data_IF_846801586327
#
_entry.id   IF_846801586327
#
_cell.length_a   1.000
_cell.length_b   1.000
_cell.length_c   1.000
_cell.angle_alpha   90.00
_cell.angle_beta   90.00
_cell.angle_gamma   90.00
#
_symmetry.space_group_name_H-M   'P 1'
#
loop_
_entity.id
_entity.type
_entity.pdbx_description
1 polymer ?
#
# COMPACT_ATOMS: atom_id res chain seq x y z
N UNK A 1 -8.61 21.81 45.69
CA UNK A 1 -9.69 20.94 45.11
C UNK A 1 -9.33 20.37 43.87
N UNK A 2 -8.91 19.01 43.82
CA UNK A 2 -8.43 18.94 42.48
C UNK A 2 -9.88 18.18 41.62
N UNK A 3 -10.09 19.09 40.61
CA UNK A 3 -10.91 18.57 39.24
C UNK A 3 -9.59 17.45 38.53
N UNK A 4 -9.96 16.04 39.28
CA UNK A 4 -10.09 14.80 38.35
C UNK A 4 -10.53 15.76 36.59
N UNK A 5 -9.63 15.39 35.90
CA UNK A 5 -9.95 15.78 34.56
C UNK A 5 -11.05 15.00 34.47
N UNK A 6 -12.31 15.63 33.90
CA UNK A 6 -13.25 14.73 33.75
C UNK A 6 -13.09 13.80 32.60
N UNK A 7 -13.18 12.28 33.38
CA UNK A 7 -12.84 11.46 32.49
C UNK A 7 -13.08 11.01 31.27
N UNK A 8 -12.20 11.59 30.48
CA UNK A 8 -12.22 12.02 28.81
C UNK A 8 -12.81 10.50 28.11
N UNK A 9 -14.23 10.22 27.47
CA UNK A 9 -13.91 8.76 27.08
C UNK A 9 -12.49 8.48 25.90
N UNK A 10 -12.47 7.73 25.75
CA UNK A 10 -11.36 7.54 24.68
C UNK A 10 -11.77 7.70 23.18
N UNK A 11 -12.37 7.71 22.73
CA UNK A 11 -13.07 8.71 21.77
C UNK A 11 -12.55 10.24 21.82
N UNK A 12 -12.61 10.66 22.73
CA UNK A 12 -12.48 12.39 23.02
C UNK A 12 -11.18 12.82 22.55
N UNK A 13 -10.11 11.33 23.13
CA UNK A 13 -8.82 11.50 23.03
C UNK A 13 -8.21 12.17 21.44
N UNK A 14 -9.05 11.64 20.44
CA UNK A 14 -8.23 11.75 18.91
C UNK A 14 -9.35 12.83 18.69
N UNK A 15 -8.93 14.06 17.90
CA UNK A 15 -9.40 15.10 17.27
C UNK A 15 -10.34 14.94 16.09
N UNK A 16 -9.70 13.96 15.02
CA UNK A 16 -9.86 13.17 13.86
C UNK A 16 -11.47 12.91 14.30
N UNK A 17 -12.44 13.83 13.09
CA UNK A 17 -13.89 12.96 13.35
C UNK A 17 -13.86 12.02 13.09
N UNK A 18 -13.68 11.12 11.84
CA UNK A 18 -13.64 9.82 11.00
C UNK A 18 -12.79 8.60 12.66
N UNK A 19 -11.96 9.12 13.33
CA UNK A 19 -11.84 7.98 14.04
C UNK A 19 -12.30 8.28 15.06
N UNK A 20 -13.15 9.47 15.52
CA UNK A 20 -14.56 9.27 16.78
C UNK A 20 -16.04 8.45 16.03
N UNK A 21 -16.18 8.68 14.52
CA UNK A 21 -17.05 8.45 14.01
C UNK A 21 -17.46 6.74 14.27
N UNK A 22 -15.86 6.36 13.65
CA UNK A 22 -15.36 4.72 14.06
C UNK A 22 -15.55 4.34 15.22
N UNK A 23 -15.16 4.89 16.25
CA UNK A 23 -15.13 4.42 17.91
C UNK A 23 -16.80 4.85 18.26
N UNK A 24 -17.66 5.33 17.66
CA UNK A 24 -18.75 5.23 18.17
C UNK A 24 -19.74 4.13 17.54
N UNK A 25 -19.66 4.07 16.16
CA UNK A 25 -20.11 2.75 15.98
C UNK A 25 -19.84 1.48 16.03
N UNK A 26 -18.24 1.39 16.32
CA UNK A 26 -17.88 0.29 16.53
C UNK A 26 -17.51 -0.64 18.11
N UNK A 27 -17.21 0.33 18.98
CA UNK A 27 -17.14 0.32 20.39
C UNK A 27 -18.05 0.59 21.25
N UNK A 28 -18.81 1.69 20.67
CA UNK A 28 -19.62 2.25 21.57
C UNK A 28 -21.56 2.28 21.15
N UNK A 29 -21.67 1.56 20.58
CA UNK A 29 -22.86 0.90 19.55
C UNK A 29 -23.88 0.69 20.77
N UNK A 30 -25.16 0.99 20.46
CA UNK A 30 -26.08 0.32 22.01
C UNK A 30 -26.72 -0.71 21.16
N UNK A 31 -27.03 -0.93 19.92
CA UNK A 31 -27.64 -2.00 18.86
C UNK A 31 -26.88 -3.28 19.59
N UNK A 32 -25.51 -3.54 19.65
CA UNK A 32 -25.05 -4.87 20.54
C UNK A 32 -24.96 -4.68 21.43
N UNK A 33 -25.41 -5.05 22.63
CA UNK A 33 -24.86 -5.48 23.92
C UNK A 33 -24.20 -5.82 24.15
N UNK A 34 -22.35 -5.43 23.55
CA UNK A 34 -21.82 -6.40 22.97
C UNK A 34 -21.00 -7.50 23.78
N UNK A 35 -21.43 -8.86 23.52
CA UNK A 35 -20.24 -9.76 23.66
C UNK A 35 -18.89 -9.82 23.09
N UNK A 36 -18.64 -9.15 22.12
CA UNK A 36 -17.34 -8.68 20.99
C UNK A 36 -16.74 -7.29 21.26
N UNK A 37 -17.57 -6.29 21.33
CA UNK A 37 -16.47 -5.02 21.61
C UNK A 37 -15.09 -5.11 22.10
N UNK A 38 -14.92 -5.82 23.30
CA UNK A 38 -13.58 -6.33 23.78
C UNK A 38 -13.11 -7.89 23.87
N UNK A 39 -12.24 -7.64 23.39
CA UNK A 39 -11.28 -8.84 23.62
C UNK A 39 -10.17 -9.42 24.38
N UNK A 40 -10.13 -10.47 25.45
CA UNK A 40 -8.20 -10.63 25.84
C UNK A 40 -7.35 -10.36 24.69
N UNK A 41 -6.08 -9.95 24.93
CA UNK A 41 -5.20 -9.33 23.83
C UNK A 41 -4.91 -10.92 23.13
N UNK A 42 -4.92 -12.27 24.10
CA UNK A 42 -4.47 -13.60 22.99
C UNK A 42 -5.74 -14.18 21.98
N UNK A 43 -7.14 -13.24 22.16
CA UNK A 43 -8.35 -13.85 21.42
C UNK A 43 -8.22 -12.63 20.43
N UNK A 44 -7.94 -11.74 20.60
CA UNK A 44 -7.90 -10.37 19.96
C UNK A 44 -6.54 -10.65 18.49
N UNK A 45 -5.93 -10.93 19.24
CA UNK A 45 -4.58 -11.37 18.23
C UNK A 45 -4.78 -12.35 17.36
N UNK A 46 -5.37 -13.21 17.66
CA UNK A 46 -5.63 -14.99 17.26
C UNK A 46 -6.88 -13.95 16.19
N UNK A 47 -7.72 -13.55 16.19
CA UNK A 47 -8.64 -12.99 15.01
C UNK A 47 -8.41 -12.41 14.19
N UNK A 48 -7.85 -11.59 14.59
CA UNK A 48 -6.37 -11.08 13.47
C UNK A 48 -5.86 -12.07 12.96
N UNK A 49 -5.59 -12.83 13.19
CA UNK A 49 -4.57 -14.20 12.24
C UNK A 49 -5.47 -14.90 11.56
N UNK A 50 -6.53 -15.12 11.87
CA UNK A 50 -7.58 -16.23 11.23
C UNK A 50 -8.75 -15.02 10.61
N UNK A 51 -9.25 -14.09 10.66
CA UNK A 51 -10.23 -13.70 9.91
C UNK A 51 -9.67 -11.88 9.72
N UNK A 52 -10.36 -11.07 9.17
CA UNK A 52 -10.54 -9.87 8.78
C UNK A 52 -10.47 -9.18 9.99
N UNK A 53 -9.68 -8.86 10.73
CA UNK A 53 -9.98 -8.18 11.90
C UNK A 53 -9.18 -7.23 12.14
N UNK A 54 -9.37 -5.77 12.43
CA UNK A 54 -9.10 -5.07 12.91
C UNK A 54 -8.94 -4.50 14.73
N UNK A 55 -7.16 -5.18 15.38
CA UNK A 55 -7.42 -5.36 17.07
C UNK A 55 -6.73 -4.13 17.57
N UNK A 56 -7.13 -3.25 18.25
CA UNK A 56 -6.79 -2.01 19.43
C UNK A 56 -6.13 -2.36 20.15
N UNK A 57 -5.21 -2.25 20.47
CA UNK A 57 -4.54 -2.89 21.79
C UNK A 57 -2.70 -2.27 21.92
N UNK A 58 -2.18 -1.77 23.11
CA UNK A 58 -0.83 -1.38 23.94
C UNK A 58 0.47 -2.24 22.58
N UNK A 59 0.98 -1.92 21.92
CA UNK A 59 2.03 -2.12 21.29
C UNK A 59 3.00 -3.17 22.24
N UNK A 60 3.47 -2.93 23.57
CA UNK A 60 4.04 -3.44 24.22
C UNK A 60 3.44 -4.04 24.84
N UNK A 61 2.48 -4.83 24.57
CA UNK A 61 1.76 -6.38 24.68
C UNK A 61 1.29 -7.11 23.60
N UNK A 62 1.32 -6.38 22.66
CA UNK A 62 0.80 -6.93 21.34
C UNK A 62 1.81 -7.74 20.39
N UNK A 63 3.31 -7.18 20.72
CA UNK A 63 4.38 -7.30 19.97
C UNK A 63 5.25 -8.83 20.24
N UNK A 64 5.03 -8.85 21.70
CA UNK A 64 5.41 -10.23 22.22
C UNK A 64 4.87 -11.48 21.89
N UNK A 65 3.48 -11.01 21.89
CA UNK A 65 2.48 -12.20 21.59
C UNK A 65 2.26 -12.67 19.92
N UNK A 66 2.38 -11.62 18.70
CA UNK A 66 2.70 -11.33 17.47
C UNK A 66 3.85 -12.30 17.14
N UNK A 67 5.02 -12.00 17.65
CA UNK A 67 6.52 -12.65 17.29
C UNK A 67 6.48 -14.29 17.52
N UNK A 68 5.23 -14.65 18.76
CA UNK A 68 4.78 -16.26 19.07
C UNK A 68 4.23 -16.73 18.19
N UNK A 69 2.78 -15.95 17.66
CA UNK A 69 2.03 -16.55 17.16
C UNK A 69 2.12 -17.03 16.15
N UNK A 70 2.11 -15.77 15.62
CA UNK A 70 1.95 -15.27 13.38
C UNK A 70 3.78 -16.03 12.94
N UNK A 71 3.30 -16.55 12.05
CA UNK A 71 4.18 -17.30 10.96
C UNK A 71 4.37 -15.70 10.39
N UNK A 72 5.76 -16.32 9.67
CA UNK A 72 6.54 -14.76 9.06
C UNK A 72 6.24 -14.52 7.90
N UNK A 73 5.19 -14.85 7.12
CA UNK A 73 4.83 -14.39 5.96
C UNK A 73 3.17 -13.49 6.41
N UNK A 74 2.55 -13.92 7.53
CA UNK A 74 1.59 -13.24 8.13
C UNK A 74 2.17 -12.06 8.94
N UNK A 75 3.18 -12.13 9.26
CA UNK A 75 3.89 -10.83 9.71
C UNK A 75 3.84 -9.88 8.74
N UNK A 76 4.88 -10.25 7.67
CA UNK A 76 4.74 -8.73 6.70
C UNK A 76 3.84 -8.41 5.88
N UNK A 77 2.48 -9.16 5.84
CA UNK A 77 0.99 -8.59 6.20
C UNK A 77 0.44 -7.96 7.37
N UNK A 78 0.94 -7.96 7.88
CA UNK A 78 0.48 -6.78 9.33
C UNK A 78 0.85 -5.34 9.25
N UNK A 79 -0.33 -4.56 9.19
CA UNK A 79 0.30 -3.12 9.14
C UNK A 79 -0.62 -2.62 10.12
N UNK A 80 -0.04 -1.89 11.05
CA UNK A 80 -0.32 -0.96 12.24
C UNK A 80 -0.50 -0.14 11.90
N UNK A 81 -1.86 0.71 12.90
CA UNK A 81 -2.23 2.47 12.56
C UNK A 81 -2.52 2.92 13.63
N UNK A 82 -1.69 3.94 13.86
CA UNK A 82 -1.56 4.74 15.06
C UNK A 82 -3.06 5.46 15.79
N UNK A 83 -3.82 5.06 16.33
CA UNK A 83 -5.10 5.50 16.58
C UNK A 83 -5.25 6.72 17.57
N UNK A 84 -4.59 6.79 18.37
CA UNK A 84 -3.97 7.85 19.32
C UNK A 84 -2.75 8.40 19.55
N UNK A 85 -2.67 10.06 19.20
CA UNK A 85 -1.14 10.57 19.92
C UNK A 85 -0.67 9.98 20.72
N UNK A 86 0.72 9.72 20.52
CA UNK A 86 2.15 9.20 21.99
C UNK A 86 1.90 10.61 22.56
N UNK A 87 1.02 10.93 23.76
CA UNK A 87 1.20 11.32 24.96
C UNK A 87 2.63 11.21 25.86
N UNK A 88 3.39 11.95 25.85
CA UNK A 88 4.69 11.60 27.05
C UNK A 88 3.59 11.00 28.49
N UNK A 89 3.63 10.06 29.15
CA UNK A 89 3.33 10.40 30.68
C UNK A 89 4.07 10.90 31.38
N UNK A 90 3.19 11.61 32.56
CA UNK A 90 4.22 12.52 33.35
C UNK A 90 3.80 11.41 34.64
N UNK A 91 4.59 11.66 35.85
CA UNK A 91 4.18 10.33 36.84
C UNK A 91 3.48 11.27 37.56
N UNK A 92 2.02 11.14 38.54
CA UNK A 92 0.74 11.62 38.93
C UNK A 92 1.08 11.94 40.38
N UNK A 93 1.25 13.19 41.08
CA UNK A 93 1.46 13.27 42.06
C UNK A 93 0.41 13.47 43.28
N UNK A 94 -0.15 13.55 44.10
CA UNK A 94 -0.51 14.12 44.85
C UNK A 94 -0.49 16.34 45.07
N UNK A 95 -1.22 16.78 44.81
CA UNK A 95 -0.79 17.95 44.26
C UNK A 95 -0.36 18.60 46.00
N UNK A 96 -0.19 18.25 47.20
CA UNK A 96 0.71 19.07 48.13
C UNK A 96 1.77 17.79 48.72
N UNK A 97 2.46 16.88 47.75
CA UNK A 97 3.50 15.85 48.64
C UNK A 97 4.76 16.68 48.39
N UNK A 98 5.47 16.58 48.99
CA UNK A 98 6.85 17.25 49.16
C UNK A 98 7.94 16.82 48.39
N UNK A 99 7.58 15.33 47.70
CA UNK A 99 8.56 14.96 46.84
C UNK A 99 8.57 15.11 45.32
N UNK A 100 7.21 15.92 45.10
CA UNK A 100 7.17 16.44 43.91
C UNK A 100 8.20 16.81 43.02
N UNK A 101 8.58 17.85 43.60
CA UNK A 101 9.84 18.17 43.17
C UNK A 101 11.38 17.56 43.03
N UNK A 102 11.43 16.68 43.92
CA UNK A 102 12.47 15.71 43.86
C UNK A 102 12.91 14.78 42.91
N UNK A 103 11.35 13.85 42.91
CA UNK A 103 10.98 13.00 41.69
C UNK A 103 11.06 13.78 40.94
N UNK A 104 10.60 14.89 40.34
CA UNK A 104 10.36 15.68 39.07
C UNK A 104 12.19 15.49 38.44
N UNK A 105 12.74 16.32 39.47
CA UNK A 105 14.28 16.47 38.76
C UNK A 105 14.94 14.99 39.03
N UNK A 106 14.84 14.30 39.54
CA UNK A 106 15.65 12.83 39.09
C UNK A 106 14.97 12.44 37.38
N UNK A 107 13.66 12.61 37.42
CA UNK A 107 12.93 11.57 35.87
C UNK A 107 13.93 12.50 34.90
N UNK A 108 14.27 14.05 35.06
CA UNK A 108 14.18 14.64 33.97
C UNK A 108 16.40 14.58 34.09
N UNK A 109 16.85 14.47 34.96
CA UNK A 109 18.25 13.95 35.34
C UNK A 109 18.18 12.12 34.23
N UNK A 110 17.62 11.32 34.49
CA UNK A 110 17.36 10.13 34.11
C UNK A 110 16.92 10.19 32.51
N UNK A 111 16.42 11.26 32.02
CA UNK A 111 16.15 11.60 30.88
C UNK A 111 17.22 12.25 30.06
N UNK A 112 17.76 13.33 30.37
CA UNK A 112 19.24 14.16 29.93
C UNK A 112 20.25 13.10 30.13
N UNK A 113 20.62 12.10 30.87
CA UNK A 113 21.37 10.98 31.01
C UNK A 113 21.03 10.36 29.79
N UNK A 114 20.00 10.14 29.41
CA UNK A 114 19.75 9.05 28.37
C UNK A 114 19.22 7.39 28.87
N UNK A 115 19.09 7.50 30.30
CA UNK A 115 19.28 6.13 31.28
C UNK A 115 17.47 5.66 30.99
N UNK A 116 16.79 7.01 30.58
CA UNK A 116 15.26 6.73 30.39
C UNK A 116 15.10 5.79 28.68
N UNK A 117 16.16 6.16 27.73
CA UNK A 117 16.21 5.66 26.37
C UNK A 117 16.71 4.29 26.75
N UNK A 118 17.78 4.73 27.01
CA UNK A 118 18.13 2.71 27.14
C UNK A 118 17.51 1.45 28.04
N UNK A 119 16.54 2.35 29.24
CA UNK A 119 15.87 1.13 29.60
C UNK A 119 14.32 0.86 28.59
N UNK A 120 14.11 2.17 28.05
CA UNK A 120 13.31 1.55 26.90
C UNK A 120 13.45 1.28 25.82
N UNK A 121 14.69 1.04 25.37
CA UNK A 121 14.97 -0.22 24.49
C UNK A 121 15.54 -1.93 25.06
N UNK A 122 15.63 -1.40 26.40
CA UNK A 122 16.13 -2.94 26.90
C UNK A 122 14.53 -3.31 27.55
N UNK A 123 13.49 -3.07 28.24
CA UNK A 123 12.41 -3.13 28.57
C UNK A 123 10.93 -3.15 27.33
N UNK A 124 11.06 -2.36 26.43
CA UNK A 124 9.65 -2.13 25.40
C UNK A 124 10.20 -3.21 24.05
N UNK A 125 9.43 -4.15 24.08
CA UNK A 125 9.67 -5.23 23.03
C UNK A 125 10.05 -4.39 21.83
N UNK A 126 11.02 -5.04 20.88
CA UNK A 126 11.03 -4.68 19.63
C UNK A 126 9.90 -4.97 18.43
N UNK A 127 9.40 -4.13 17.43
CA UNK A 127 8.73 -3.96 16.35
C UNK A 127 9.20 -5.88 15.53
N UNK A 128 7.96 -6.71 15.62
CA UNK A 128 8.33 -8.17 14.91
C UNK A 128 9.13 -7.77 13.54
N UNK A 129 10.19 -8.32 13.54
CA UNK A 129 10.94 -8.37 12.39
C UNK A 129 10.52 -9.74 11.56
N UNK A 130 10.41 -8.99 10.10
CA UNK A 130 9.84 -10.56 9.61
C UNK A 130 11.25 -11.02 8.28
N UNK A 131 11.26 -11.77 8.39
CA UNK A 131 12.93 -11.78 8.06
C UNK A 131 12.85 -12.40 6.63
N UNK A 132 12.06 -11.88 5.77
CA UNK A 132 11.45 -11.64 4.36
C UNK A 132 12.54 -10.12 4.50
N UNK A 133 13.90 -10.03 4.28
CA UNK A 133 14.63 -8.78 4.28
C UNK A 133 15.10 -8.99 2.69
N UNK A 134 14.75 -9.51 2.01
CA UNK A 134 14.56 -9.71 0.89
C UNK A 134 13.45 -9.29 -0.37
N UNK A 135 12.35 -9.14 0.13
CA UNK A 135 11.12 -9.34 -0.59
C UNK A 135 10.29 -7.96 -0.44
N UNK A 136 11.63 -6.51 -1.14
CA UNK A 136 10.43 -5.73 -2.02
C UNK A 136 11.02 -5.60 -3.49
N UNK A 137 11.84 -7.07 -3.93
CA UNK A 137 11.31 -7.03 -5.44
C UNK A 137 9.06 -7.49 -5.36
N UNK A 138 9.08 -6.64 -5.57
CA UNK A 138 7.24 -6.13 -6.01
C UNK A 138 7.18 -7.25 -7.40
N UNK A 139 7.06 -8.66 -7.43
CA UNK A 139 7.24 -9.64 -8.52
C UNK A 139 5.64 -8.82 -9.08
N UNK A 140 5.53 -7.56 -10.06
CA UNK A 140 4.51 -7.28 -10.71
C UNK A 140 3.99 -8.88 -11.73
N UNK A 141 2.97 -9.18 -11.35
CA UNK A 141 2.42 -10.46 -12.33
C UNK A 141 2.12 -9.96 -13.49
N UNK A 142 2.57 -10.92 -14.44
CA UNK A 142 2.20 -10.62 -16.09
C UNK A 142 0.66 -9.67 -16.15
N UNK A 143 -0.02 -9.98 -15.29
CA UNK A 143 -1.51 -9.72 -15.60
C UNK A 143 -1.50 -8.05 -15.41
N UNK A 144 -0.74 -7.37 -14.68
CA UNK A 144 -0.33 -5.86 -14.32
C UNK A 144 -0.24 -5.22 -15.90
N UNK A 145 0.77 -6.47 -16.62
CA UNK A 145 1.18 -6.34 -17.60
C UNK A 145 0.70 -5.91 -18.87
N UNK A 146 -0.48 -6.65 -18.68
CA UNK A 146 -1.41 -6.88 -19.88
C UNK A 146 -1.92 -6.05 -20.83
N UNK A 147 -2.38 -4.90 -20.14
CA UNK A 147 -2.67 -3.83 -21.48
C UNK A 147 -1.17 -2.97 -22.45
N UNK A 148 -0.10 -3.52 -21.47
CA UNK A 148 0.96 -3.19 -22.52
C UNK A 148 1.23 -3.95 -23.66
N UNK A 149 1.41 -5.57 -23.29
CA UNK A 149 1.24 -6.26 -24.09
C UNK A 149 0.28 -6.34 -25.25
N UNK A 150 -0.86 -6.04 -24.78
CA UNK A 150 -2.09 -5.73 -25.83
C UNK A 150 -2.14 -4.44 -26.66
N UNK A 151 -1.60 -3.27 -26.70
CA UNK A 151 -0.73 -2.27 -27.07
C UNK A 151 0.47 -2.40 -28.35
N UNK A 152 1.46 -3.47 -27.51
CA UNK A 152 2.67 -3.78 -28.49
C UNK A 152 1.90 -4.90 -29.78
N UNK A 153 0.53 -5.72 -29.08
CA UNK A 153 0.72 -6.53 -29.89
C UNK A 153 -0.25 -6.17 -31.29
N UNK A 154 -1.24 -4.90 -30.88
CA UNK A 154 -1.87 -4.80 -31.79
C UNK A 154 -1.17 -3.49 -32.88
N UNK A 155 -0.09 -2.98 -32.07
CA UNK A 155 1.15 -1.96 -32.72
C UNK A 155 1.64 -2.11 -34.01
N UNK A 156 1.83 -3.78 -33.62
CA UNK A 156 2.91 -4.47 -34.94
C UNK A 156 1.89 -5.02 -35.72
N UNK A 157 0.87 -5.92 -35.42
CA UNK A 157 -0.10 -6.06 -36.77
C UNK A 157 -0.38 -4.74 -37.01
N UNK A 158 -0.71 -3.52 -36.70
CA UNK A 158 -0.89 -2.11 -37.98
C UNK A 158 0.38 -2.62 -38.25
N UNK A 159 1.44 -1.97 -37.89
CA UNK A 159 2.28 -1.89 -38.95
C UNK A 159 2.79 -3.00 -39.93
N UNK A 160 1.99 -3.93 -39.82
CA UNK A 160 2.23 -5.76 -40.57
C UNK A 160 1.50 -5.11 -41.92
N UNK A 161 0.45 -5.00 -41.71
CA UNK A 161 -0.88 -4.41 -42.32
C UNK A 161 -0.46 -2.98 -43.55
N UNK A 162 0.66 -2.00 -42.95
CA UNK A 162 0.72 -0.99 -43.50
C UNK A 162 1.59 -1.88 -44.28
N UNK A 163 2.29 -2.17 -44.08
CA UNK A 163 3.52 -2.62 -45.03
C UNK A 163 3.25 -3.68 -45.94
N UNK A 164 2.41 -4.56 -46.06
CA UNK A 164 1.86 -5.38 -46.88
C UNK A 164 0.92 -3.93 -47.80
N UNK A 165 0.28 -3.11 -47.61
CA UNK A 165 -0.51 -2.50 -48.40
C UNK A 165 0.27 -1.42 -49.43
N UNK A 166 1.37 -1.55 -48.54
CA UNK A 166 2.76 -0.49 -49.39
C UNK A 166 3.13 -1.61 -50.28
N UNK A 167 3.50 -2.51 -50.06
CA UNK A 167 4.14 -3.62 -50.96
C UNK A 167 3.28 -3.66 -51.94
N UNK A 168 1.67 -4.21 -51.73
CA UNK A 168 1.21 -4.41 -53.24
C UNK A 168 0.46 -3.13 -53.56
N UNK A 169 0.45 -1.62 -53.35
CA UNK A 169 0.04 -0.51 -53.77
C UNK A 169 1.60 -0.32 -54.82
N UNK A 170 3.09 -0.79 -54.69
CA UNK A 170 4.59 0.09 -55.28
C UNK A 170 4.38 -1.70 -56.29
N UNK A 171 3.42 -2.92 -56.16
CA UNK A 171 3.77 -3.55 -56.96
C UNK A 171 3.29 -3.71 -58.39
N UNK A 172 1.21 -3.00 -57.49
CA UNK A 172 0.45 -2.41 -58.51
C UNK A 172 0.67 -1.58 -59.21
N UNK A 173 1.55 -0.29 -59.08
CA UNK A 173 2.34 0.87 -59.62
C UNK A 173 2.91 0.36 -60.73
N UNK A 174 4.11 -0.60 -60.20
CA UNK A 174 5.36 -0.96 -61.34
C UNK A 174 4.55 -1.81 -62.55
N UNK A 175 3.86 -2.99 -62.47
CA UNK A 175 2.74 -3.15 -63.30
C UNK A 175 2.23 -2.45 -64.20
N UNK A 176 1.33 -1.59 -63.18
CA UNK A 176 0.72 -0.61 -64.55
C UNK A 176 1.62 0.43 -64.96
N UNK A 177 3.07 0.90 -64.58
CA UNK A 177 3.77 1.02 -65.71
C UNK A 177 4.75 0.22 -66.66
N UNK A 178 5.07 -0.69 -66.47
CA UNK A 178 5.18 -1.99 -67.18
C UNK A 178 3.92 -2.31 -68.35
N UNK A 179 2.62 -2.23 -67.99
CA UNK A 179 1.67 -2.19 -68.77
C UNK A 179 1.42 -1.01 -69.86
N UNK A 180 1.72 0.17 -69.18
CA UNK A 180 1.89 1.43 -70.18
C UNK A 180 3.23 1.56 -70.86
N UNK A 181 3.79 1.05 -71.05
CA UNK A 181 5.20 1.10 -71.53
C UNK A 181 4.86 -0.20 -72.61
N UNK A 182 4.50 -1.49 -72.39
CA UNK A 182 4.31 -2.64 -73.29
C UNK A 182 3.10 -1.88 -74.68
N UNK A 183 2.09 -0.69 -74.04
CA UNK A 183 0.92 -0.53 -74.98
C UNK A 183 1.29 0.66 -75.35
N UNK A 184 1.96 1.37 -75.01
CA UNK A 184 2.94 2.46 -75.52
C UNK A 184 3.94 1.42 -77.27
N UNK A 185 4.75 0.92 -77.13
CA UNK A 185 5.35 -0.22 -77.91
C UNK A 185 4.50 -0.83 -78.92
N UNK A 186 3.54 -1.20 -78.46
CA UNK A 186 2.14 -1.76 -79.44
C UNK A 186 1.94 -0.80 -80.33
N UNK A 187 1.43 0.34 -79.63
CA UNK A 187 0.92 1.48 -80.71
C UNK A 187 1.64 2.35 -81.48
N UNK A 188 3.08 2.13 -80.94
CA UNK A 188 4.53 2.49 -82.25
C UNK A 188 4.27 1.65 -83.41
N UNK A 189 4.56 0.42 -82.99
CA UNK A 189 4.97 -1.06 -84.34
C UNK A 189 3.44 -0.60 -85.06
N UNK A 190 2.38 -0.30 -85.17
CA UNK A 190 0.83 -0.43 -85.79
C UNK A 190 0.96 0.79 -86.18
N UNK A 191 1.50 1.88 -86.19
CA UNK A 191 1.92 3.23 -86.59
C UNK A 191 2.33 3.08 -87.58
N UNK A 192 4.03 2.33 -87.46
CA UNK A 192 5.17 2.43 -88.52
C UNK A 192 4.88 1.41 -90.06
N UNK A 193 4.25 0.49 -89.13
CA UNK A 193 3.42 -0.67 -90.29
C UNK A 193 2.18 -0.26 -91.30
N UNK A 194 1.88 1.04 -90.92
CA UNK A 194 0.44 1.53 -91.41
C UNK A 194 0.84 2.37 -92.95
N UNK A 195 2.21 2.68 -92.44
CA UNK A 195 2.76 3.68 -94.17
C UNK A 195 3.71 2.83 -94.85
N UNK A 196 3.39 1.12 -94.88
CA UNK A 196 4.27 0.39 -95.76
C UNK A 196 3.20 -0.79 -96.37
N UNK A 197 2.36 -0.06 -96.85
CA UNK A 197 1.11 -1.09 -97.82
C UNK A 197 0.67 0.34 -98.11
#
# INVERSE_FOLDING_TARGET
MIRIQKRRSLSQMNKDPLIQELYRKKMTSPYHHNKHAYYSIEQGIQKVLMEEFAFHTEAVRAYPTIEKTFPDNKKCGLNEILLFPVEMGYMPFPYSSPYKKIISYGMKKLAENGLWDHQNKVWRPARPTCASSNADVISVGLVSLTPAYILLGCGGVLSLIILLLEIVSYKRMKNKGVIFMKTEESARIKNENRWTN
#
